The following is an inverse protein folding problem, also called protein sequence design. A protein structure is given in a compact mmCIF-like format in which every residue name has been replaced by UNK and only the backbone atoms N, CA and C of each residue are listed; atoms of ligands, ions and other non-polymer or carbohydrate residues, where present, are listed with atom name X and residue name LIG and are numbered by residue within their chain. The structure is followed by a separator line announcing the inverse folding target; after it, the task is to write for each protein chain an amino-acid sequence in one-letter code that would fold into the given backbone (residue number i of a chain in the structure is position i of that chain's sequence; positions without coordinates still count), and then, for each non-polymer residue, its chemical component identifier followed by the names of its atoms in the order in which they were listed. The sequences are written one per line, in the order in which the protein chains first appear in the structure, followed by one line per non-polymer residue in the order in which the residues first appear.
data_IF_083912856446
#
_entry.id   IF_083912856446
#
_cell.length_a   1.000
_cell.length_b   1.000
_cell.length_c   1.000
_cell.angle_alpha   90.00
_cell.angle_beta   90.00
_cell.angle_gamma   90.00
#
_symmetry.space_group_name_H-M   'P 1'
#
loop_
_entity.id
_entity.type
_entity.pdbx_description
1 polymer ?
#
# COMPACT_ATOMS: atom_id res chain seq x y z
N UNK A 1 9.29 -7.67 9.26
CA UNK A 1 10.32 -7.29 8.78
C UNK A 1 11.53 -8.08 9.73
N UNK A 2 12.85 -8.13 9.42
CA UNK A 2 13.85 -9.11 10.09
C UNK A 2 14.75 -7.69 10.26
N UNK A 3 15.54 -7.28 11.13
CA UNK A 3 16.51 -6.18 11.25
C UNK A 3 17.85 -6.76 11.10
N UNK A 4 18.97 -6.37 11.07
CA UNK A 4 20.31 -6.95 11.32
C UNK A 4 20.76 -8.06 12.05
N UNK A 5 19.75 -7.76 13.43
CA UNK A 5 20.36 -8.97 14.72
C UNK A 5 19.38 -10.19 14.59
N UNK A 6 18.44 -10.50 13.48
CA UNK A 6 18.03 -11.47 13.24
C UNK A 6 16.42 -11.48 14.08
N UNK A 7 16.11 -10.12 14.36
CA UNK A 7 14.78 -10.04 15.29
C UNK A 7 13.71 -9.73 14.15
N UNK A 8 12.82 -10.54 14.45
CA UNK A 8 11.48 -10.27 13.44
C UNK A 8 10.55 -9.09 14.20
N UNK A 9 10.50 -8.09 13.54
CA UNK A 9 9.23 -7.37 14.02
C UNK A 9 7.64 -7.12 12.90
N UNK A 10 6.58 -6.92 13.46
CA UNK A 10 5.82 -6.52 12.77
C UNK A 10 6.14 -4.81 12.55
N UNK A 11 6.41 -4.42 11.28
CA UNK A 11 6.73 -3.19 10.17
C UNK A 11 6.17 -3.26 9.25
N UNK A 12 5.27 -1.96 9.09
CA UNK A 12 4.74 -1.46 7.92
C UNK A 12 5.71 -1.10 6.76
N UNK A 13 5.72 -1.37 5.21
CA UNK A 13 6.80 -1.09 4.24
C UNK A 13 7.01 0.02 4.51
N UNK A 14 8.26 -0.13 4.52
CA UNK A 14 9.09 1.55 4.42
C UNK A 14 9.63 2.26 3.16
N UNK A 15 9.34 1.56 2.01
CA UNK A 15 9.87 1.88 0.83
C UNK A 15 8.93 1.33 -0.29
N UNK A 16 8.20 1.44 -1.31
CA UNK A 16 7.73 1.39 -2.14
C UNK A 16 8.77 1.29 -3.36
N UNK A 17 8.98 0.51 -4.27
CA UNK A 17 9.83 0.63 -5.82
C UNK A 17 9.02 1.92 -6.80
N UNK A 18 9.59 2.64 -7.06
CA UNK A 18 9.38 4.07 -8.23
C UNK A 18 8.62 3.81 -9.24
N UNK A 19 8.07 2.42 -9.29
CA UNK A 19 7.26 1.78 -10.26
C UNK A 19 5.77 2.32 -9.88
N UNK A 20 4.80 2.99 -10.83
CA UNK A 20 3.61 4.06 -11.05
C UNK A 20 3.28 3.41 -11.82
N UNK A 21 1.94 2.02 -10.66
CA UNK A 21 1.21 1.53 -11.45
C UNK A 21 -0.48 1.65 -10.52
N UNK A 22 -1.04 2.66 -10.92
CA UNK A 22 -2.26 3.13 -10.23
C UNK A 22 -3.32 2.21 -9.83
N UNK A 23 -3.63 2.28 -8.39
CA UNK A 23 -5.03 1.48 -8.04
C UNK A 23 -5.91 2.14 -7.50
N UNK A 24 -7.18 2.14 -7.41
CA UNK A 24 -8.00 2.28 -6.75
C UNK A 24 -8.68 1.25 -5.59
N UNK A 25 -8.58 2.05 -4.38
CA UNK A 25 -9.17 1.49 -3.05
C UNK A 25 -10.32 1.53 -2.66
N UNK A 26 -10.41 0.25 -1.74
CA UNK A 26 -11.94 -0.10 -1.50
C UNK A 26 -12.87 0.95 -0.85
N UNK A 27 -11.66 2.16 -0.25
CA UNK A 27 -12.05 3.47 0.54
C UNK A 27 -11.87 4.50 -0.72
N UNK A 28 -12.34 4.44 -2.14
CA UNK A 28 -12.24 5.26 -3.45
C UNK A 28 -11.36 6.15 -3.38
N UNK A 29 -10.15 5.91 -3.20
CA UNK A 29 -8.89 6.54 -3.04
C UNK A 29 -8.01 6.18 -4.04
N UNK A 30 -7.22 6.81 -4.79
CA UNK A 30 -6.61 6.47 -5.29
C UNK A 30 -4.92 6.65 -5.25
N UNK A 31 -4.16 5.20 -5.15
CA UNK A 31 -2.57 5.33 -5.00
C UNK A 31 -1.86 4.86 -5.77
N UNK A 32 -0.84 5.67 -5.73
CA UNK A 32 0.59 5.48 -6.89
C UNK A 32 0.47 3.97 -7.24
N UNK A 33 0.67 2.88 -6.06
CA UNK A 33 0.59 1.53 -6.52
C UNK A 33 -0.10 0.85 -5.02
N UNK A 34 0.04 -0.35 -5.13
CA UNK A 34 -0.80 -1.81 -4.12
C UNK A 34 0.41 -1.46 -3.13
N UNK A 35 2.00 -1.40 -3.24
CA UNK A 35 2.47 -1.10 -2.64
C UNK A 35 2.12 0.20 -1.25
N UNK A 36 1.98 1.70 -2.14
CA UNK A 36 1.29 2.49 -1.88
C UNK A 36 0.20 2.58 -0.57
N UNK A 37 -0.64 1.50 -1.20
CA UNK A 37 -2.13 1.39 -0.35
C UNK A 37 -1.78 0.65 0.41
N UNK A 38 -0.68 -0.48 0.55
CA UNK A 38 -0.48 -1.49 2.07
C UNK A 38 0.30 -0.37 2.78
N UNK A 39 1.08 0.33 2.08
CA UNK A 39 1.49 1.38 3.11
C UNK A 39 0.73 1.89 4.08
N UNK A 40 0.37 2.53 3.48
CA UNK A 40 -0.80 3.51 3.87
C UNK A 40 -1.75 2.65 4.92
N UNK A 41 -2.21 1.72 4.22
CA UNK A 41 -3.18 1.09 5.50
C UNK A 41 -2.84 0.20 6.65
N UNK A 42 -1.32 0.13 6.24
CA UNK A 42 -1.04 -0.57 7.63
C UNK A 42 -0.30 0.96 8.33
N UNK A 43 0.27 1.85 8.56
CA UNK A 43 0.75 3.30 8.76
C UNK A 43 -0.99 3.68 9.57
N UNK A 44 -1.98 3.70 8.95
CA UNK A 44 -3.22 4.43 9.31
C UNK A 44 -3.90 3.30 9.61
N UNK A 45 -3.74 2.10 10.09
CA UNK A 45 -4.38 1.06 10.92
C UNK A 45 -5.54 1.02 10.19
N UNK A 46 -5.88 1.37 8.94
CA UNK A 46 -7.17 1.12 7.86
C UNK A 46 -7.19 -0.65 7.29
N UNK A 47 -8.50 -0.92 7.27
CA UNK A 47 -8.78 -1.79 6.23
C UNK A 47 -8.69 -1.81 5.09
N UNK A 48 -8.16 -1.16 4.21
CA UNK A 48 -8.09 -0.92 2.67
C UNK A 48 -7.57 -1.96 1.71
N UNK A 49 -8.35 -2.17 0.64
CA UNK A 49 -7.54 -3.47 -0.13
C UNK A 49 -7.65 -3.15 -1.55
N UNK A 50 -6.96 -3.18 -2.38
CA UNK A 50 -7.68 -3.10 -3.87
C UNK A 50 -8.44 -3.39 -4.53
N UNK A 51 -9.40 -2.00 -4.72
CA UNK A 51 -11.25 -2.79 -5.21
C UNK A 51 -10.74 -3.20 -6.73
N UNK A 52 -9.72 -2.25 -7.67
CA UNK A 52 -9.50 -2.73 -9.08
C UNK A 52 -8.18 -1.88 -9.41
N UNK A 53 -7.66 -2.26 -10.45
CA UNK A 53 -6.25 -2.00 -11.39
C UNK A 53 -6.60 -0.40 -11.65
N UNK A 54 -6.26 0.45 -11.98
CA UNK A 54 -6.62 2.05 -12.37
C UNK A 54 -6.79 3.00 -11.28
N UNK A 55 -6.99 4.19 -11.79
CA UNK A 55 -7.57 5.61 -11.29
C UNK A 55 -8.91 5.21 -10.43
N UNK A 56 -9.40 5.59 -9.18
CA UNK A 56 -10.45 5.97 -8.86
C UNK A 56 -11.67 6.89 -10.11
N UNK A 57 -12.80 6.79 -10.71
CA UNK A 57 -13.81 7.66 -11.03
C UNK A 57 -12.82 7.72 -12.68
N UNK A 58 -12.20 6.97 -13.07
CA UNK A 58 -11.85 7.17 -14.56
C UNK A 58 -12.62 5.75 -14.57
N UNK A 59 -13.74 5.81 -15.55
CA UNK A 59 -14.73 4.33 -16.33
C UNK A 59 -14.76 5.03 -17.56
#
# INVERSE_FOLDING_TARGET
MVNQYGVATCQCPHSCAPVVTPVCGTDKVTYESRCHLEKEACVMQKSITVAFVGSCGKW
#
